data_IF_386801502898
#
_entry.id   IF_386801502898
#
_cell.length_a   1.000
_cell.length_b   1.000
_cell.length_c   1.000
_cell.angle_alpha   90.00
_cell.angle_beta   90.00
_cell.angle_gamma   90.00
#
_symmetry.space_group_name_H-M   'P 1'
#
loop_
_entity.id
_entity.type
_entity.pdbx_description
1 polymer ?
#
# COMPACT_ATOMS: atom_id res chain seq x y z
N UNK A 1 -1.85 -2.52 -3.73
CA UNK A 1 -3.16 -3.31 -3.54
C UNK A 1 -3.28 -4.69 -4.69
N UNK A 2 -3.55 -5.67 -3.79
CA UNK A 2 -4.01 -7.34 -4.55
C UNK A 2 -5.66 -7.55 -4.70
N UNK A 3 -6.15 -8.29 -5.87
CA UNK A 3 -7.32 -9.04 -5.53
C UNK A 3 -6.80 -10.36 -5.61
N UNK A 4 -7.67 -10.93 -4.38
CA UNK A 4 -7.46 -12.23 -4.92
C UNK A 4 -8.88 -13.42 -4.98
N UNK A 5 -8.22 -14.05 -6.43
CA UNK A 5 -9.46 -15.08 -6.29
C UNK A 5 -9.86 -16.42 -5.23
N UNK A 6 -10.81 -16.82 -4.42
CA UNK A 6 -10.16 -17.32 -3.62
C UNK A 6 -10.46 -18.64 -3.59
N UNK A 7 -11.57 -18.77 -5.02
CA UNK A 7 -11.49 -20.51 -5.06
C UNK A 7 -10.31 -20.70 -5.98
N UNK A 8 -9.22 -20.25 -6.50
CA UNK A 8 -7.83 -20.68 -7.08
C UNK A 8 -7.15 -20.76 -5.55
N UNK A 9 -6.98 -19.69 -4.64
CA UNK A 9 -6.27 -19.80 -3.36
C UNK A 9 -6.63 -21.33 -2.61
N UNK A 10 -8.15 -21.57 -2.62
CA UNK A 10 -7.87 -22.71 -1.41
C UNK A 10 -7.72 -23.98 -2.51
N UNK A 11 -7.97 -24.07 -3.71
CA UNK A 11 -7.55 -24.95 -5.06
C UNK A 11 -6.05 -25.08 -4.94
N UNK A 12 -4.96 -23.82 -4.55
CA UNK A 12 -3.58 -24.06 -4.43
C UNK A 12 -3.25 -24.13 -3.67
N UNK A 13 -4.26 -24.40 -2.63
CA UNK A 13 -3.84 -24.63 -0.90
C UNK A 13 -2.76 -23.47 -0.17
N UNK A 14 -2.95 -21.87 -0.47
CA UNK A 14 -1.84 -21.19 -0.46
C UNK A 14 -1.78 -20.94 1.02
N UNK A 15 -2.63 -20.71 1.65
CA UNK A 15 -3.31 -21.21 3.04
C UNK A 15 -1.77 -22.06 3.55
N UNK A 16 -1.74 -22.76 3.66
CA UNK A 16 -0.98 -24.23 3.84
C UNK A 16 0.61 -23.64 4.00
N UNK A 17 0.98 -23.06 2.49
CA UNK A 17 1.59 -22.62 2.28
C UNK A 17 2.32 -21.48 2.53
N UNK A 18 1.47 -20.43 3.46
CA UNK A 18 1.76 -19.58 4.05
C UNK A 18 2.46 -19.73 5.44
N UNK A 19 1.62 -20.56 6.43
CA UNK A 19 2.17 -20.82 7.28
C UNK A 19 3.20 -21.72 7.43
N UNK A 20 3.34 -22.41 6.31
CA UNK A 20 5.25 -23.34 6.07
C UNK A 20 5.67 -22.11 6.01
N UNK A 21 5.92 -21.31 5.13
CA UNK A 21 6.49 -20.09 5.00
C UNK A 21 7.23 -19.70 6.11
N UNK A 22 5.92 -19.28 6.80
CA UNK A 22 6.50 -18.58 8.55
C UNK A 22 6.93 -19.18 9.51
N UNK A 23 6.19 -20.38 9.72
CA UNK A 23 7.25 -21.38 10.65
C UNK A 23 8.80 -21.61 10.04
N UNK A 24 9.20 -21.86 8.61
CA UNK A 24 10.55 -21.88 8.66
C UNK A 24 10.82 -20.54 8.87
N UNK A 25 10.64 -19.28 9.30
CA UNK A 25 11.11 -17.83 9.54
C UNK A 25 10.62 -17.87 10.98
N UNK A 26 10.60 -18.81 11.71
CA UNK A 26 10.66 -18.61 12.82
C UNK A 26 11.12 -17.84 14.03
N UNK A 27 12.35 -18.11 13.79
CA UNK A 27 13.47 -17.69 14.10
C UNK A 27 13.79 -16.06 14.09
N UNK A 28 13.50 -15.77 12.68
CA UNK A 28 13.62 -14.36 12.14
C UNK A 28 14.79 -15.07 11.13
N UNK A 29 15.55 -15.86 10.57
CA UNK A 29 16.68 -15.87 9.46
C UNK A 29 16.83 -16.03 8.69
N UNK A 30 15.34 -15.98 8.21
CA UNK A 30 15.26 -15.75 6.10
C UNK A 30 14.96 -14.69 6.11
N UNK A 31 13.94 -13.88 7.06
CA UNK A 31 13.86 -12.35 6.56
C UNK A 31 13.31 -11.49 7.97
N UNK A 32 13.50 -10.54 7.72
CA UNK A 32 13.11 -9.25 8.54
C UNK A 32 12.00 -8.69 8.98
N UNK A 33 11.23 -8.59 8.00
CA UNK A 33 10.21 -7.80 7.24
C UNK A 33 8.57 -8.22 7.01
N UNK A 34 7.67 -8.44 7.86
CA UNK A 34 6.20 -8.43 7.70
C UNK A 34 5.91 -10.03 7.22
N UNK A 35 4.50 -9.39 6.11
CA UNK A 35 3.99 -10.51 5.37
C UNK A 35 4.13 -10.47 4.29
N UNK A 36 5.09 -9.33 3.85
CA UNK A 36 5.60 -9.49 2.19
C UNK A 36 6.11 -10.32 1.46
N UNK A 37 7.16 -10.98 2.09
CA UNK A 37 8.09 -12.14 1.88
C UNK A 37 7.56 -13.24 1.56
N UNK A 38 6.43 -14.04 2.98
CA UNK A 38 5.87 -14.99 2.92
C UNK A 38 4.69 -15.31 1.89
N UNK A 39 4.54 -14.09 1.34
CA UNK A 39 3.45 -14.16 0.63
C UNK A 39 3.79 -14.03 -1.08
N UNK A 40 5.19 -13.62 -1.18
CA UNK A 40 5.43 -13.99 -2.73
C UNK A 40 6.07 -15.13 -2.76
N UNK A 41 6.76 -15.60 -1.62
CA UNK A 41 7.00 -17.71 -1.94
C UNK A 41 5.42 -18.02 -2.12
N UNK A 42 4.28 -17.67 -1.51
CA UNK A 42 3.15 -18.59 -1.72
C UNK A 42 2.27 -18.34 -3.40
N UNK A 43 3.10 -16.89 -3.57
CA UNK A 43 2.06 -16.47 -4.89
C UNK A 43 2.94 -17.06 -5.86
N UNK A 44 4.10 -17.38 -5.92
CA UNK A 44 5.34 -17.73 -7.09
C UNK A 44 4.68 -18.45 -8.45
N UNK A 45 4.78 -17.72 -9.15
CA UNK A 45 4.32 -18.39 -10.41
C UNK A 45 2.63 -18.14 -10.49
N UNK A 46 1.69 -17.70 -9.63
CA UNK A 46 0.30 -17.78 -9.19
C UNK A 46 -0.41 -16.54 -9.56
N UNK A 47 0.88 -15.29 -9.77
CA UNK A 47 -0.01 -13.97 -9.93
C UNK A 47 -0.20 -13.45 -11.44
N UNK A 48 -0.98 -12.46 -11.72
CA UNK A 48 -0.93 -11.80 -12.87
C UNK A 48 -0.75 -10.30 -12.27
N UNK A 49 -0.33 -9.25 -13.48
CA UNK A 49 0.34 -8.22 -13.04
C UNK A 49 -1.59 -7.37 -13.42
N UNK A 50 -1.49 -6.37 -12.54
CA UNK A 50 -2.85 -5.46 -12.59
C UNK A 50 -2.24 -4.33 -13.73
N UNK A 51 -3.09 -3.71 -14.20
CA UNK A 51 -2.43 -2.60 -14.65
C UNK A 51 -2.04 -1.67 -13.77
N UNK A 52 -1.05 -0.34 -14.12
CA UNK A 52 -0.70 0.63 -13.17
C UNK A 52 -1.43 1.22 -12.47
N UNK A 53 -2.44 1.87 -13.40
CA UNK A 53 -3.29 2.78 -13.04
C UNK A 53 -4.79 2.03 -12.24
N UNK A 54 -4.28 1.01 -11.86
CA UNK A 54 -5.08 0.36 -10.70
C UNK A 54 -4.97 0.25 -9.29
N UNK A 55 -3.77 1.22 -9.03
CA UNK A 55 -2.80 1.22 -7.93
C UNK A 55 -1.25 2.17 -8.10
N UNK A 56 -1.88 3.16 -8.38
CA UNK A 56 -0.42 4.20 -8.03
C UNK A 56 -0.11 4.64 -6.85
N UNK A 57 1.30 3.89 -6.61
CA UNK A 57 1.89 4.23 -4.90
C UNK A 57 3.05 5.16 -5.25
N UNK A 58 3.80 5.18 -4.31
CA UNK A 58 4.90 6.08 -4.47
C UNK A 58 4.46 8.24 -3.67
N UNK A 59 3.28 8.24 -3.46
CA UNK A 59 2.87 9.35 -3.28
C UNK A 59 3.70 10.48 -1.93
N UNK A 60 3.89 8.99 -1.07
CA UNK A 60 4.33 9.71 -0.18
C UNK A 60 6.27 9.83 -0.11
N UNK A 61 6.84 9.32 -1.07
CA UNK A 61 8.23 9.31 -1.15
C UNK A 61 8.41 9.99 -2.49
N UNK A 62 7.75 9.68 -3.56
CA UNK A 62 8.09 10.18 -5.41
C UNK A 62 7.31 11.29 -5.60
N UNK A 63 8.49 12.39 -5.71
CA UNK A 63 8.18 13.59 -6.52
C UNK A 63 7.68 13.76 -7.67
N UNK A 64 8.36 12.76 -8.58
CA UNK A 64 8.02 12.66 -9.74
C UNK A 64 6.87 11.89 -10.57
N UNK A 65 5.60 11.43 -10.12
CA UNK A 65 5.01 10.75 -10.19
C UNK A 65 3.94 11.66 -11.10
N UNK A 66 3.78 11.21 -12.75
CA UNK A 66 3.31 11.39 -13.83
C UNK A 66 1.33 11.92 -12.95
N UNK A 67 1.09 13.43 -13.22
CA UNK A 67 -0.13 13.79 -13.19
C UNK A 67 -1.15 13.19 -14.15
N UNK A 68 -0.98 12.91 -15.38
CA UNK A 68 -2.02 12.27 -15.86
C UNK A 68 -2.22 10.58 -15.55
N UNK A 69 -0.92 9.71 -14.72
CA UNK A 69 -1.25 8.83 -14.16
C UNK A 69 -1.99 8.53 -12.93
N UNK A 70 -1.30 9.68 -11.91
CA UNK A 70 -2.61 10.13 -10.80
C UNK A 70 -4.16 10.28 -11.29
N UNK A 71 -4.41 10.87 -11.95
CA UNK A 71 -5.83 11.57 -12.26
C UNK A 71 -6.47 10.18 -13.06
N UNK A 72 -5.75 9.28 -13.62
CA UNK A 72 -6.24 8.20 -14.15
C UNK A 72 -6.67 6.78 -13.25
N UNK A 73 -5.85 7.08 -12.28
CA UNK A 73 -5.91 5.87 -10.75
C UNK A 73 -7.08 5.46 -10.36
N UNK A 74 -7.32 4.61 -10.42
CA UNK A 74 -8.69 3.68 -9.16
C UNK A 74 -8.32 4.17 -7.71
N UNK A 75 -6.88 3.66 -7.70
CA UNK A 75 -6.87 3.69 -6.02
C UNK A 75 -5.12 4.38 -6.11
N UNK A 76 -4.82 5.51 -5.45
CA UNK A 76 -3.79 6.28 -5.15
C UNK A 76 -3.26 6.00 -3.38
N UNK A 77 -2.06 5.93 -3.36
CA UNK A 77 -1.36 5.41 -2.19
C UNK A 77 -0.64 6.04 -1.56
N UNK A 78 -0.18 6.89 -0.91
CA UNK A 78 0.40 7.73 0.21
C UNK A 78 1.39 6.92 0.75
N UNK A 79 2.70 5.87 0.31
CA UNK A 79 3.31 5.22 1.19
C UNK A 79 4.55 5.67 1.18
N UNK A 80 5.46 5.53 2.09
CA UNK A 80 6.27 6.51 2.41
C UNK A 80 6.03 7.47 3.53
N UNK A 81 6.95 8.44 3.72
CA UNK A 81 6.89 8.85 4.90
C UNK A 81 6.80 10.22 5.02
N UNK A 82 6.42 10.63 3.63
CA UNK A 82 5.66 12.30 3.90
C UNK A 82 4.47 12.14 3.39
N UNK A 83 3.64 11.30 4.30
CA UNK A 83 1.75 11.54 4.01
C UNK A 83 1.52 12.40 4.14
N UNK A 84 0.71 13.22 3.39
CA UNK A 84 -0.35 14.68 3.38
C UNK A 84 -0.67 15.23 4.65
N UNK A 85 -1.08 14.69 5.53
CA UNK A 85 -1.49 15.09 7.24
C UNK A 85 -0.20 15.22 7.39
N UNK A 86 1.20 15.49 7.20
CA UNK A 86 2.26 15.66 7.83
C UNK A 86 3.05 17.10 7.64
N UNK A 87 3.46 17.59 8.30
CA UNK A 87 4.29 19.08 7.76
C UNK A 87 5.21 19.01 6.55
N UNK A 88 6.04 17.54 6.89
CA UNK A 88 7.14 17.57 5.56
C UNK A 88 6.55 16.85 4.47
N UNK A 89 5.15 16.60 4.36
CA UNK A 89 4.33 16.28 3.14
C UNK A 89 5.00 16.51 1.61
N UNK A 90 5.20 15.91 0.41
CA UNK A 90 5.24 16.61 -0.50
C UNK A 90 3.78 17.59 -1.09
N UNK A 91 3.82 18.67 -1.07
CA UNK A 91 2.93 19.70 -1.30
C UNK A 91 2.32 19.52 -2.52
N UNK A 92 2.74 19.21 -3.59
CA UNK A 92 2.00 18.62 -4.91
C UNK A 92 0.72 17.70 -5.08
N UNK A 93 1.02 16.78 -3.95
CA UNK A 93 0.26 15.94 -3.34
C UNK A 93 -0.72 16.28 -2.15
N UNK A 94 -0.61 17.06 -1.89
CA UNK A 94 -1.41 17.74 0.06
C UNK A 94 -3.13 17.65 -0.83
N UNK A 95 -3.24 18.32 -1.86
CA UNK A 95 -4.44 18.97 -2.26
C UNK A 95 -5.57 16.98 -2.56
N UNK A 96 -4.95 16.32 -2.96
CA UNK A 96 -5.79 14.91 -3.72
C UNK A 96 -6.24 14.46 -1.75
N UNK A 97 -5.50 14.28 -0.99
CA UNK A 97 -6.33 14.12 0.51
C UNK A 97 -6.94 15.17 0.91
N UNK A 98 -6.72 16.65 0.89
CA UNK A 98 -7.26 17.58 1.92
C UNK A 98 -8.93 17.61 0.99
N UNK A 99 -9.21 17.46 -0.06
CA UNK A 99 -10.59 17.47 -0.69
C UNK A 99 -11.37 16.89 -0.08
N UNK A 100 -10.74 15.66 0.75
CA UNK A 100 -11.84 14.70 1.70
C UNK A 100 -11.84 15.10 2.76
N UNK A 101 -11.09 16.40 3.22
CA UNK A 101 -11.37 16.51 4.50
C UNK A 101 -11.76 17.48 5.02
N UNK A 102 -12.85 17.03 6.53
CA UNK A 102 -13.69 17.95 6.45
C UNK A 102 -12.70 18.94 7.79
N UNK A 103 -12.60 20.62 7.36
CA UNK A 103 -12.08 21.11 8.23
C UNK A 103 -12.49 21.68 9.53
N UNK A 104 -13.93 21.62 9.37
CA UNK A 104 -15.03 21.65 10.51
C UNK A 104 -14.33 20.67 11.82
N UNK A 105 -14.10 19.92 11.40
CA UNK A 105 -13.82 18.67 12.49
C UNK A 105 -12.49 19.41 13.95
N UNK A 106 -13.56 19.34 15.14
CA UNK A 106 -12.69 19.95 16.18
C UNK A 106 -11.30 19.50 16.10
N UNK A 107 -10.84 18.08 15.95
CA UNK A 107 -9.55 17.36 16.31
C UNK A 107 -8.30 17.52 15.38
N UNK A 108 -9.21 18.37 14.29
CA UNK A 108 -8.18 18.64 13.37
C UNK A 108 -7.92 20.11 13.05
N UNK A 109 -8.39 20.94 13.87
CA UNK A 109 -8.26 22.49 13.90
C UNK A 109 -7.06 22.24 14.90
N UNK A 110 -7.08 21.65 15.93
CA UNK A 110 -6.12 21.55 16.84
C UNK A 110 -4.75 21.40 16.42
N UNK A 111 -4.94 20.20 15.39
CA UNK A 111 -3.57 19.80 14.25
C UNK A 111 -2.99 20.69 13.68
N UNK A 112 -3.75 21.61 13.18
CA UNK A 112 -3.33 22.85 12.10
C UNK A 112 -3.18 23.88 13.30
N UNK A 113 -3.42 24.22 14.32
CA UNK A 113 -2.53 25.64 14.97
C UNK A 113 -1.39 24.68 16.28
N UNK A 114 -0.83 23.17 15.98
CA UNK A 114 0.13 22.75 16.39
C UNK A 114 1.10 22.66 15.44
#
# INVERSE_FOLDING_TARGET
MNVFDLVAWRKANVTARYHYWQEQNADGTLWKLGTLPPALLCFYGLTEPLDRRWHVLGLGYDLNIDNRLIESAAVIHFNGNMKPWLKVAIGRYKPLWDKYINQSLPHLQDCVLS
#
